data_IF_727598367218
#
_entry.id   IF_727598367218
#
_cell.length_a   1.000
_cell.length_b   1.000
_cell.length_c   1.000
_cell.angle_alpha   90.00
_cell.angle_beta   90.00
_cell.angle_gamma   90.00
#
_symmetry.space_group_name_H-M   'P 1'
#
loop_
_entity.id
_entity.type
_entity.pdbx_description
1 polymer ?
#
# COMPACT_ATOMS: atom_id res chain seq x y z
N UNK A 1 4.25 -6.63 9.68
CA UNK A 1 3.46 -5.40 9.86
C UNK A 1 2.35 -5.64 8.77
N UNK A 2 1.35 -5.76 8.71
CA UNK A 2 0.20 -5.93 8.10
C UNK A 2 -0.36 -4.69 7.16
N UNK A 3 -0.02 -4.74 5.74
CA UNK A 3 -0.05 -3.68 4.78
C UNK A 3 -1.42 -3.68 3.89
N UNK A 4 -2.09 -2.09 3.90
CA UNK A 4 -3.16 -2.21 3.48
C UNK A 4 -3.02 -1.64 1.94
N UNK A 5 -3.60 -2.21 0.70
CA UNK A 5 -3.45 -1.98 -0.30
C UNK A 5 -5.35 -1.94 -0.93
N UNK A 6 -5.77 -0.88 -1.77
CA UNK A 6 -6.77 -0.76 -2.30
C UNK A 6 -6.73 -1.62 -3.73
N UNK A 7 -7.84 -2.39 -3.66
CA UNK A 7 -8.02 -3.27 -5.08
C UNK A 7 -8.97 -2.66 -5.52
N UNK A 8 -9.12 -2.00 -6.91
CA UNK A 8 -9.99 -1.36 -7.97
C UNK A 8 -10.64 -0.40 -7.11
N UNK A 9 -11.50 0.14 -6.98
CA UNK A 9 -12.02 1.71 -6.93
C UNK A 9 -12.83 1.62 -5.52
N UNK A 10 -13.00 1.06 -4.98
CA UNK A 10 -13.79 1.11 -3.48
C UNK A 10 -13.81 -0.18 -2.65
N UNK A 11 -12.60 -1.61 -2.60
CA UNK A 11 -12.13 -2.08 -1.86
C UNK A 11 -10.32 -2.46 -1.26
N UNK A 12 -10.80 -1.92 0.19
CA UNK A 12 -9.24 -2.04 0.84
C UNK A 12 -9.22 -3.22 1.73
N UNK A 13 -8.39 -3.94 1.07
CA UNK A 13 -7.61 -5.46 1.39
C UNK A 13 -6.56 -5.22 2.33
N UNK A 14 -6.65 -5.35 4.04
CA UNK A 14 -5.47 -5.79 4.95
C UNK A 14 -4.53 -7.06 4.80
N UNK A 15 -3.84 -7.01 4.37
CA UNK A 15 -2.86 -8.44 4.19
C UNK A 15 -1.13 -8.09 4.58
N UNK A 16 -0.71 -9.54 4.23
CA UNK A 16 0.92 -9.63 4.58
C UNK A 16 1.27 -9.48 3.62
N UNK A 17 2.85 -8.17 3.49
CA UNK A 17 3.29 -7.57 2.65
C UNK A 17 4.21 -9.19 1.96
N UNK A 18 3.90 -9.46 0.68
CA UNK A 18 4.85 -9.93 -0.18
C UNK A 18 5.75 -9.98 -0.56
N UNK A 19 5.40 -8.57 -1.55
CA UNK A 19 6.26 -8.34 -2.78
C UNK A 19 6.12 -6.49 -3.06
N UNK A 20 6.77 -6.04 -3.43
CA UNK A 20 6.72 -4.65 -3.75
C UNK A 20 7.58 -4.71 -5.34
N UNK A 21 5.98 -4.26 -5.94
CA UNK A 21 6.15 -4.24 -7.38
C UNK A 21 7.14 -2.89 -7.93
N UNK A 22 8.03 -2.88 -8.78
CA UNK A 22 8.97 -0.86 -9.14
C UNK A 22 7.93 -0.29 -9.81
N UNK A 23 6.44 -1.03 -9.98
CA UNK A 23 5.64 -0.23 -10.53
C UNK A 23 4.69 0.84 -9.79
N UNK A 24 5.31 0.45 -8.40
CA UNK A 24 4.46 1.23 -7.05
C UNK A 24 3.20 0.39 -6.97
N UNK A 25 3.18 -0.83 -7.21
CA UNK A 25 2.07 -1.26 -6.77
C UNK A 25 2.92 -2.63 -5.52
N UNK A 26 1.97 -3.22 -4.60
CA UNK A 26 2.52 -3.78 -4.04
C UNK A 26 1.44 -5.55 -3.83
N UNK A 27 2.25 -6.23 -3.81
CA UNK A 27 1.12 -7.92 -3.07
C UNK A 27 1.32 -8.14 -1.98
N UNK A 28 -0.10 -8.18 -1.27
CA UNK A 28 -0.49 -8.70 0.14
C UNK A 28 -1.25 -10.52 -0.32
N UNK A 29 -0.65 -11.10 0.54
CA UNK A 29 -1.30 -12.23 1.33
C UNK A 29 -2.32 -12.42 2.12
N UNK A 30 -3.69 -12.48 1.97
CA UNK A 30 -4.55 -12.60 3.02
C UNK A 30 -4.60 -13.89 3.10
N UNK A 31 -4.67 -14.44 4.18
CA UNK A 31 -4.90 -16.39 4.47
C UNK A 31 -3.83 -16.92 3.18
N UNK A 32 -5.20 -17.69 2.28
CA UNK A 32 -4.29 -18.62 1.37
C UNK A 32 -4.38 -17.68 0.07
N UNK A 33 -4.71 -16.61 -0.54
CA UNK A 33 -5.11 -15.78 -1.57
C UNK A 33 -3.88 -14.31 -1.36
N UNK A 34 -3.48 -14.27 -3.08
CA UNK A 34 -2.75 -13.20 -3.50
C UNK A 34 -3.14 -12.34 -3.82
N UNK A 35 -3.05 -10.96 -3.34
CA UNK A 35 -4.27 -9.81 -3.96
C UNK A 35 -2.71 -8.69 -4.30
N UNK A 36 -3.16 -8.12 -5.44
CA UNK A 36 -1.74 -7.47 -5.49
C UNK A 36 -2.81 -5.77 -5.86
N UNK A 37 -2.10 -4.93 -6.06
CA UNK A 37 -2.76 -3.08 -5.90
C UNK A 37 -2.19 -2.11 -5.35
N UNK A 38 -2.48 -1.31 -5.42
CA UNK A 38 -1.91 0.07 -4.79
C UNK A 38 -1.84 0.23 -3.16
N UNK A 39 -1.23 0.58 -2.68
CA UNK A 39 -0.48 0.65 -1.08
C UNK A 39 -1.92 1.88 -0.61
N UNK A 40 -2.88 1.63 0.13
CA UNK A 40 -3.47 2.91 0.42
C UNK A 40 -2.67 3.57 1.24
N UNK A 41 -1.63 3.71 2.07
CA UNK A 41 -0.75 4.52 2.72
C UNK A 41 0.23 4.30 2.20
N UNK A 42 0.47 5.81 1.24
CA UNK A 42 1.36 6.68 0.66
C UNK A 42 2.51 6.40 2.02
N UNK A 43 3.80 5.40 1.27
CA UNK A 43 4.94 6.43 2.69
C UNK A 43 4.80 7.55 2.86
N UNK A 44 4.11 8.05 3.80
CA UNK A 44 4.19 9.66 4.42
C UNK A 44 5.61 10.34 3.63
N UNK A 45 5.62 10.73 2.28
CA UNK A 45 6.29 11.75 2.23
C UNK A 45 5.75 12.81 3.23
N UNK A 46 6.71 12.23 4.29
CA UNK A 46 7.06 13.51 5.21
C UNK A 46 8.02 14.12 4.43
N UNK A 47 7.74 14.88 3.41
CA UNK A 47 8.60 16.45 3.17
C UNK A 47 8.33 16.74 4.66
N UNK A 48 9.29 16.99 5.65
CA UNK A 48 9.60 17.81 6.42
C UNK A 48 10.15 19.15 5.57
N UNK A 49 8.80 20.12 5.19
CA UNK A 49 9.29 21.08 4.92
C UNK A 49 7.94 21.94 4.32
N UNK A 50 7.49 22.14 5.40
CA UNK A 50 6.25 23.37 5.63
C UNK A 50 7.26 24.09 6.58
N UNK A 51 7.79 25.06 5.34
CA UNK A 51 8.49 26.55 5.79
C UNK A 51 7.15 27.27 5.43
N UNK A 52 6.44 27.78 6.10
CA UNK A 52 5.78 29.06 6.28
C UNK A 52 6.60 30.23 6.05
N UNK A 53 5.92 30.68 4.73
CA UNK A 53 6.86 32.41 4.23
C UNK A 53 5.57 33.28 4.15
#
# INVERSE_FOLDING_TARGET
>A
MLTTISIGTCVTVQGILVKMLSDGRLTVRVGDSVYCGRPVREPETVAPASTPA
#
